data_IF_693329064070
#
_entry.id   IF_693329064070
#
_cell.length_a   1.000
_cell.length_b   1.000
_cell.length_c   1.000
_cell.angle_alpha   90.00
_cell.angle_beta   90.00
_cell.angle_gamma   90.00
#
_symmetry.space_group_name_H-M   'P 1'
#
loop_
_entity.id
_entity.type
_entity.pdbx_description
1 polymer ?
#
# COMPACT_ATOMS: atom_id res chain seq x y z
N UNK A 1 13.84 -10.93 -9.72
CA UNK A 1 13.44 -11.51 -8.39
C UNK A 1 11.92 -11.94 -8.86
N UNK A 2 11.33 -12.62 -7.51
CA UNK A 2 10.28 -13.42 -8.38
C UNK A 2 9.27 -12.45 -7.33
N UNK A 3 7.67 -12.72 -7.93
CA UNK A 3 6.64 -11.76 -7.18
C UNK A 3 6.26 -11.86 -5.45
N UNK A 4 6.94 -12.68 -5.17
CA UNK A 4 7.02 -13.17 -3.31
C UNK A 4 8.01 -12.75 -3.35
N UNK A 5 9.30 -12.86 -3.64
CA UNK A 5 10.23 -11.71 -3.05
C UNK A 5 10.04 -10.62 -3.01
N UNK A 6 9.39 -9.95 -4.01
CA UNK A 6 9.13 -8.53 -3.89
C UNK A 6 8.57 -8.06 -3.53
N UNK A 7 7.30 -8.93 -2.89
CA UNK A 7 6.25 -8.28 -1.69
C UNK A 7 7.07 -8.40 -0.41
N UNK A 8 7.42 -9.49 -0.20
CA UNK A 8 8.49 -9.72 1.22
C UNK A 8 9.51 -8.25 1.02
N UNK A 9 10.23 -7.94 0.16
CA UNK A 9 10.73 -6.74 0.38
C UNK A 9 10.14 -5.61 0.43
N UNK A 10 8.93 -5.64 0.01
CA UNK A 10 8.23 -4.47 0.22
C UNK A 10 7.85 -4.25 1.85
N UNK A 11 7.15 -5.10 2.33
CA UNK A 11 6.66 -5.93 3.75
C UNK A 11 8.04 -5.23 4.47
N UNK A 12 9.33 -5.53 4.66
CA UNK A 12 10.31 -5.63 5.00
C UNK A 12 10.92 -3.69 4.63
N UNK A 13 10.12 -3.31 3.96
CA UNK A 13 10.75 -1.20 3.20
C UNK A 13 9.48 -1.03 4.58
N UNK A 14 8.49 -1.54 4.43
CA UNK A 14 7.26 -0.41 5.37
C UNK A 14 8.08 -0.91 6.67
N UNK A 15 8.35 -2.13 7.09
CA UNK A 15 8.31 -2.14 8.61
C UNK A 15 9.77 -1.43 9.44
N UNK A 16 10.68 -1.23 8.46
CA UNK A 16 11.97 -1.20 8.71
C UNK A 16 12.00 0.76 8.67
N UNK A 17 10.32 1.43 8.18
CA UNK A 17 10.56 2.71 8.12
C UNK A 17 10.68 3.57 9.11
N UNK A 18 11.10 4.40 9.94
CA UNK A 18 10.97 5.15 10.97
C UNK A 18 9.42 5.56 11.27
N UNK A 19 8.79 5.62 10.25
CA UNK A 19 7.28 6.41 10.39
C UNK A 19 6.61 5.15 10.93
N UNK A 20 6.74 3.87 10.99
CA UNK A 20 5.88 2.65 11.39
C UNK A 20 7.17 2.04 12.31
N UNK A 21 7.80 2.05 12.75
CA UNK A 21 8.85 1.27 13.63
C UNK A 21 8.18 1.44 14.95
N UNK A 22 7.83 2.44 15.39
CA UNK A 22 7.51 2.61 16.88
C UNK A 22 6.01 3.05 17.38
N UNK A 23 5.26 2.63 16.23
CA UNK A 23 4.02 2.99 16.43
C UNK A 23 3.15 1.83 17.59
N UNK A 24 2.11 1.82 17.95
CA UNK A 24 1.39 0.88 18.58
C UNK A 24 0.15 0.41 17.57
N UNK A 25 0.24 1.06 16.36
CA UNK A 25 -0.50 0.19 15.43
C UNK A 25 -0.64 -0.99 15.21
N UNK A 26 -1.87 -1.29 15.11
CA UNK A 26 -2.54 -2.87 14.62
C UNK A 26 -2.59 -2.87 13.19
N UNK A 27 -2.66 -1.88 12.57
CA UNK A 27 -2.65 -1.90 10.98
C UNK A 27 -1.99 -1.30 9.90
N UNK A 28 -1.67 -1.52 9.29
CA UNK A 28 -1.26 -0.28 7.69
C UNK A 28 -1.81 -0.56 7.12
N UNK A 29 -1.89 0.51 5.97
CA UNK A 29 -2.29 0.28 4.50
C UNK A 29 -2.11 1.21 3.83
N UNK A 30 -1.30 1.05 2.51
CA UNK A 30 -0.80 1.79 1.82
C UNK A 30 -1.09 1.75 0.37
N UNK A 31 -1.64 2.46 -0.44
CA UNK A 31 -2.14 2.54 -1.52
C UNK A 31 -1.25 2.94 -2.49
N UNK A 32 -0.51 2.46 -3.49
CA UNK A 32 0.65 3.15 -4.33
C UNK A 32 0.06 3.13 -5.71
N UNK A 33 -0.25 3.78 -6.39
CA UNK A 33 -0.24 3.91 -7.88
C UNK A 33 0.88 4.30 -8.48
N UNK A 34 1.02 3.40 -9.93
CA UNK A 34 1.69 3.21 -10.66
C UNK A 34 1.79 2.97 -12.38
N UNK A 35 1.33 4.64 -12.74
CA UNK A 35 1.15 4.83 -14.29
C UNK A 35 2.68 5.77 -15.01
N UNK A 36 1.94 5.09 -16.39
CA UNK A 36 3.41 5.91 -17.16
C UNK A 36 3.29 7.86 -16.75
N UNK A 37 4.55 7.86 -16.22
CA UNK A 37 4.92 9.44 -16.14
C UNK A 37 4.13 9.99 -14.46
N UNK A 38 3.51 8.78 -14.14
CA UNK A 38 3.05 9.37 -12.26
C UNK A 38 3.48 8.06 -11.52
N UNK A 39 3.85 8.44 -10.09
CA UNK A 39 3.71 7.88 -9.60
C UNK A 39 3.23 8.39 -8.39
N UNK A 40 2.24 7.83 -6.87
CA UNK A 40 1.66 8.38 -5.93
C UNK A 40 1.64 7.43 -5.08
N UNK A 41 1.27 7.53 -3.63
CA UNK A 41 1.33 6.59 -2.39
C UNK A 41 0.63 7.44 -1.76
N UNK A 42 -0.09 6.84 -0.54
CA UNK A 42 -1.29 7.43 0.22
C UNK A 42 -1.17 6.00 1.32
N UNK A 43 -0.68 6.97 2.42
CA UNK A 43 -0.86 5.75 3.41
C UNK A 43 -1.91 6.12 4.59
N UNK A 44 -2.00 4.92 5.60
CA UNK A 44 -2.85 5.23 6.94
C UNK A 44 -2.41 3.98 7.85
N UNK A 45 -2.21 4.32 9.04
CA UNK A 45 -2.07 3.52 10.32
C UNK A 45 -3.17 3.37 11.43
N UNK A 46 -3.41 2.37 11.58
CA UNK A 46 -4.89 1.94 12.34
C UNK A 46 -4.31 1.64 13.94
N UNK A 47 -5.25 2.24 14.97
CA UNK A 47 -4.84 1.77 16.23
C UNK A 47 -6.61 1.50 16.96
N UNK A 48 -6.81 0.50 16.97
CA UNK A 48 -8.08 -0.29 17.65
C UNK A 48 -9.43 0.88 16.42
N UNK A 49 -9.90 1.62 17.32
CA UNK A 49 -10.80 2.62 16.18
C UNK A 49 -10.07 3.86 16.02
N UNK A 50 -9.32 4.13 16.01
CA UNK A 50 -8.46 5.31 15.29
C UNK A 50 -7.26 5.04 14.34
N UNK A 51 -7.40 6.00 13.12
CA UNK A 51 -6.87 5.95 12.17
C UNK A 51 -5.95 7.27 12.40
N UNK A 52 -4.94 7.09 11.02
CA UNK A 52 -3.83 8.71 11.15
C UNK A 52 -3.43 8.60 9.83
N UNK A 53 -3.25 9.68 9.04
CA UNK A 53 -2.73 9.36 7.86
C UNK A 53 -0.90 9.66 7.84
N UNK A 54 -0.37 8.22 7.52
CA UNK A 54 0.80 8.14 7.58
C UNK A 54 1.66 7.32 6.43
N UNK A 55 3.07 8.21 5.69
CA UNK A 55 3.79 7.82 4.80
C UNK A 55 4.97 8.01 5.01
N UNK A 56 6.00 6.40 4.78
CA UNK A 56 6.98 6.42 4.55
C UNK A 56 8.05 7.91 5.18
N UNK A 57 8.88 8.02 6.24
CA UNK A 57 10.09 8.54 6.35
C UNK A 57 10.90 8.70 5.13
N UNK A 58 11.45 7.43 5.52
CA UNK A 58 12.99 7.23 4.50
C UNK A 58 12.80 6.13 3.25
N UNK A 59 11.90 5.36 3.13
CA UNK A 59 11.78 4.29 2.50
C UNK A 59 10.81 4.68 1.74
N UNK A 60 10.62 5.52 1.41
CA UNK A 60 9.18 6.13 -0.07
C UNK A 60 9.56 5.89 -1.13
N UNK A 61 10.98 6.24 -1.43
CA UNK A 61 11.15 5.96 -3.00
C UNK A 61 11.95 4.30 -3.43
N UNK A 62 12.13 3.63 -2.18
CA UNK A 62 12.39 1.97 -2.34
C UNK A 62 11.31 1.71 -2.51
N UNK A 63 10.31 1.43 -1.96
CA UNK A 63 8.59 1.60 -2.19
C UNK A 63 8.30 1.50 -3.47
N UNK A 64 7.90 2.75 -4.51
CA UNK A 64 7.85 2.97 -5.14
C UNK A 64 8.48 2.09 -6.33
N UNK A 65 9.82 1.63 -5.98
CA UNK A 65 10.57 1.12 -6.99
C UNK A 65 10.48 0.16 -7.03
N UNK A 66 10.51 -0.85 -6.06
CA UNK A 66 9.92 -2.07 -5.49
C UNK A 66 8.40 -2.39 -6.30
N UNK A 67 7.70 -1.51 -5.95
CA UNK A 67 6.11 -1.73 -6.70
C UNK A 67 6.65 -1.67 -8.52
N UNK A 68 7.03 -0.92 -8.64
CA UNK A 68 7.07 -0.55 -10.05
C UNK A 68 8.06 -1.72 -10.70
N UNK A 69 8.99 -2.35 -9.99
CA UNK A 69 9.84 -3.87 -10.34
C UNK A 69 8.15 -4.87 -9.93
N UNK A 70 7.28 -5.39 -9.22
CA UNK A 70 6.26 -5.83 -9.14
C UNK A 70 5.50 -5.86 -10.19
N UNK A 71 5.07 -4.56 -10.25
CA UNK A 71 4.10 -4.24 -11.58
C UNK A 71 4.82 -5.40 -13.24
N UNK A 72 6.15 -5.33 -13.50
CA UNK A 72 6.93 -5.55 -14.22
C UNK A 72 7.14 -7.02 -14.37
N UNK A 73 7.05 -7.68 -12.83
CA UNK A 73 7.01 -8.85 -13.51
C UNK A 73 5.99 -9.79 -13.23
N UNK A 74 5.02 -8.94 -12.61
CA UNK A 74 3.88 -9.62 -12.91
C UNK A 74 2.78 -9.23 -14.29
N UNK A 75 3.14 -8.20 -14.86
CA UNK A 75 2.72 -7.74 -16.34
C UNK A 75 3.30 -9.03 -17.14
N UNK A 76 4.58 -9.48 -16.90
CA UNK A 76 5.42 -10.35 -17.51
C UNK A 76 4.46 -11.96 -17.55
N UNK A 77 4.15 -11.99 -16.08
CA UNK A 77 3.23 -13.33 -16.25
C UNK A 77 1.91 -13.50 -16.53
N UNK A 78 1.00 -11.97 -16.72
CA UNK A 78 -0.25 -12.20 -16.81
C UNK A 78 -1.06 -11.21 -17.85
N UNK A 79 0.29 -10.12 -18.24
CA UNK A 79 -0.06 -10.09 -19.59
C UNK A 79 -0.65 -8.76 -19.78
N UNK A 80 -0.84 -8.06 -18.32
CA UNK A 80 -1.65 -6.82 -18.32
C UNK A 80 -1.20 -6.05 -16.73
N UNK A 81 -0.98 -4.76 -17.12
CA UNK A 81 -0.10 -4.28 -15.79
C UNK A 81 -1.12 -3.63 -14.89
N UNK A 82 -1.36 -3.89 -13.58
CA UNK A 82 -2.10 -3.30 -12.95
C UNK A 82 -1.70 -1.27 -12.26
N UNK A 83 -2.67 -0.56 -12.24
CA UNK A 83 -2.69 0.88 -11.76
C UNK A 83 -2.18 0.75 -10.18
N UNK A 84 -2.96 0.17 -9.60
CA UNK A 84 -2.87 0.33 -8.34
C UNK A 84 -2.29 -0.82 -7.20
N UNK A 85 -1.90 -0.77 -6.52
CA UNK A 85 -1.33 -1.77 -5.74
C UNK A 85 -2.07 -1.49 -3.67
N UNK A 86 -2.79 -2.14 -2.76
CA UNK A 86 -2.96 -1.76 -1.81
C UNK A 86 -2.48 -2.90 -1.09
N UNK A 87 -1.51 -2.00 -0.09
CA UNK A 87 -0.47 -2.86 0.15
C UNK A 87 -1.35 -2.57 2.30
N UNK A 88 -1.58 -4.02 2.65
CA UNK A 88 -1.94 -4.12 4.10
C UNK A 88 -0.90 -4.92 4.99
N UNK A 89 -0.82 -4.47 5.93
CA UNK A 89 0.13 -5.16 7.50
C UNK A 89 -0.53 -5.08 7.75
N UNK A 90 -0.66 -6.41 9.31
CA UNK A 90 -1.37 -6.37 10.49
C UNK A 90 -0.67 -7.04 11.64
N UNK A 91 -1.03 -6.56 12.55
CA UNK A 91 -0.41 -7.55 13.70
C UNK A 91 -1.62 -7.82 14.57
N UNK A 92 -0.75 -9.28 14.99
CA UNK A 92 -0.24 -9.45 15.29
C UNK A 92 0.79 -10.48 14.19
N UNK A 93 2.13 -10.64 14.39
CA UNK A 93 2.47 -11.72 13.15
C UNK A 93 3.93 -11.07 12.53
N UNK A 94 4.08 -10.51 12.12
CA UNK A 94 2.77 -9.41 11.12
C UNK A 94 2.46 -10.09 10.04
N UNK A 95 1.36 -10.06 9.47
CA UNK A 95 1.05 -10.74 8.15
C UNK A 95 1.06 -9.31 7.04
N UNK A 96 1.38 -9.79 5.57
CA UNK A 96 1.34 -8.62 4.55
C UNK A 96 -0.07 -9.59 3.49
N UNK A 97 -0.48 -8.31 3.20
CA UNK A 97 -1.34 -8.49 1.87
C UNK A 97 -1.41 -8.02 0.93
N UNK A 98 -1.56 -8.11 -0.41
CA UNK A 98 -1.50 -6.96 -1.06
C UNK A 98 -2.70 -7.55 -2.66
N UNK A 99 -3.57 -6.07 -2.45
CA UNK A 99 -4.19 -6.43 -3.72
C UNK A 99 -4.04 -5.59 -4.82
N UNK A 100 -4.04 -5.54 -6.06
CA UNK A 100 -3.83 -5.00 -7.25
C UNK A 100 -5.03 -4.94 -7.84
N UNK A 101 -5.40 -3.40 -8.45
CA UNK A 101 -6.61 -3.41 -9.24
C UNK A 101 -5.91 -2.95 -11.05
N UNK A 102 -6.05 -3.15 -11.87
CA UNK A 102 -5.87 -3.28 -13.66
C UNK A 102 -6.25 -2.25 -14.21
N UNK A 103 -7.97 -1.78 -13.80
CA UNK A 103 -8.50 -1.32 -14.57
C UNK A 103 -8.74 0.14 -14.50
N UNK A 104 -8.96 0.23 -13.13
CA UNK A 104 -9.67 1.81 -12.36
C UNK A 104 -8.85 2.12 -11.15
N UNK A 105 -7.71 3.01 -11.85
CA UNK A 105 -6.99 4.03 -11.28
C UNK A 105 -7.38 4.71 -10.03
N UNK A 106 -8.66 4.72 -9.93
CA UNK A 106 -9.01 5.09 -9.07
C UNK A 106 -9.61 4.46 -8.00
N UNK A 107 -9.87 3.27 -7.92
CA UNK A 107 -10.28 2.15 -6.80
C UNK A 107 -10.14 2.73 -5.34
N UNK A 108 -9.11 2.97 -5.00
CA UNK A 108 -8.37 2.96 -4.03
C UNK A 108 -8.23 4.90 -3.72
N UNK A 109 -8.58 5.45 -4.26
CA UNK A 109 -8.46 6.60 -3.92
C UNK A 109 -9.48 7.77 -3.06
N UNK A 110 -9.40 8.72 -2.76
CA UNK A 110 -10.21 9.16 -2.52
C UNK A 110 -11.35 9.91 -3.36
N UNK A 111 -11.14 10.51 -4.20
CA UNK A 111 -11.79 10.85 -5.26
C UNK A 111 -12.62 12.01 -5.18
N UNK A 112 -12.16 12.76 -5.86
CA UNK A 112 -13.20 14.50 -6.04
C UNK A 112 -12.68 15.17 -5.12
N UNK A 113 -12.00 14.45 -4.16
CA UNK A 113 -12.04 15.55 -2.65
C UNK A 113 -13.40 15.78 -2.39
N UNK A 114 -14.19 14.90 -2.02
CA UNK A 114 -15.65 15.54 -1.68
C UNK A 114 -15.69 13.91 -0.20
N UNK A 115 -14.47 13.82 0.02
CA UNK A 115 -15.16 12.03 0.75
C UNK A 115 -15.22 12.49 2.33
N UNK A 116 -15.45 12.03 2.91
CA UNK A 116 -15.59 11.14 4.00
C UNK A 116 -14.30 10.65 4.37
N UNK A 117 -13.50 11.66 4.10
CA UNK A 117 -11.67 10.79 4.77
C UNK A 117 -11.76 9.46 5.85
N UNK A 118 -12.76 10.04 6.95
CA UNK A 118 -12.36 8.51 7.99
C UNK A 118 -13.36 7.58 7.41
N UNK A 119 -14.15 7.46 6.86
CA UNK A 119 -14.78 6.66 5.81
C UNK A 119 -14.02 5.79 4.90
N UNK A 120 -13.20 6.78 4.21
CA UNK A 120 -12.46 5.99 3.10
C UNK A 120 -11.34 5.63 3.65
N UNK A 121 -10.46 5.97 4.68
CA UNK A 121 -9.61 5.64 5.74
C UNK A 121 -10.25 4.36 5.99
N UNK A 122 -10.76 4.34 6.62
CA UNK A 122 -11.37 2.94 7.50
C UNK A 122 -11.85 1.61 6.56
N UNK A 123 -12.08 1.66 4.94
CA UNK A 123 -12.26 1.48 3.89
C UNK A 123 -10.86 0.86 3.40
N UNK A 124 -9.63 0.88 3.73
CA UNK A 124 -8.78 0.33 3.90
C UNK A 124 -8.25 -0.33 5.13
N UNK A 125 -8.63 -0.40 5.62
CA UNK A 125 -8.13 -0.88 7.52
C UNK A 125 -8.27 -2.39 6.78
N UNK A 126 -7.09 -3.26 7.35
CA UNK A 126 -7.08 -4.58 6.99
C UNK A 126 -8.06 -5.45 7.58
N UNK A 127 -8.59 -6.35 6.82
CA UNK A 127 -9.53 -7.02 7.47
C UNK A 127 -11.33 -6.51 6.78
N UNK A 128 -10.80 -5.07 6.81
CA UNK A 128 -12.50 -4.59 6.68
C UNK A 128 -13.28 -5.22 5.26
N UNK A 129 -14.18 -5.33 4.90
CA UNK A 129 -14.72 -5.32 3.94
C UNK A 129 -16.48 -4.32 3.60
#
# INVERSE_FOLDING_TARGET
MSKDDLITDIGYAILSDPAYMNGDWDGISIVINVEPGHTSMNGYVFSGDDWEGSLPDENGDDLINLAADLQDVMAAEVGKRWVQALVQISRPGPEIDVQFEYDDPARWSIGGGKGNVEGYAMSLRPGAR
#
